data_IF_805201395175
#
_entry.id   IF_805201395175
#
_cell.length_a   1.000
_cell.length_b   1.000
_cell.length_c   1.000
_cell.angle_alpha   90.00
_cell.angle_beta   90.00
_cell.angle_gamma   90.00
#
_symmetry.space_group_name_H-M   'P 1'
#
loop_
_entity.id
_entity.type
_entity.pdbx_description
1 polymer ?
#
# COMPACT_ATOMS: atom_id res chain seq x y z
N UNK A 1 -14.39 -32.18 27.52
CA UNK A 1 -13.64 -31.22 27.52
C UNK A 1 -14.14 -30.06 27.49
N UNK A 2 -14.79 -29.02 28.68
CA UNK A 2 -15.17 -28.31 28.85
C UNK A 2 -13.91 -26.64 28.71
N UNK A 3 -13.37 -26.34 27.59
CA UNK A 3 -12.13 -25.89 27.07
C UNK A 3 -12.92 -24.35 26.95
N UNK A 4 -12.89 -23.35 28.14
CA UNK A 4 -13.31 -22.42 27.70
C UNK A 4 -11.87 -22.08 27.27
N UNK A 5 -11.57 -21.60 26.22
CA UNK A 5 -11.02 -20.80 25.03
C UNK A 5 -11.53 -19.48 24.79
N UNK A 6 -10.71 -18.31 25.67
CA UNK A 6 -11.18 -17.33 25.75
C UNK A 6 -10.09 -16.58 24.59
N UNK A 7 -10.71 -16.51 23.33
CA UNK A 7 -10.24 -16.29 22.33
C UNK A 7 -9.96 -14.75 22.17
N UNK A 8 -8.55 -14.32 22.25
CA UNK A 8 -8.16 -13.45 22.36
C UNK A 8 -8.36 -12.34 20.99
N UNK A 9 -8.66 -11.48 21.24
CA UNK A 9 -9.19 -10.89 19.56
C UNK A 9 -7.87 -10.33 19.06
N UNK A 10 -7.10 -11.30 18.29
CA UNK A 10 -5.95 -10.63 17.68
C UNK A 10 -6.26 -9.75 16.63
N UNK A 11 -5.64 -8.81 16.54
CA UNK A 11 -6.06 -7.60 15.00
C UNK A 11 -5.46 -8.06 13.79
N UNK A 12 -6.42 -7.75 13.01
CA UNK A 12 -6.32 -8.37 11.85
C UNK A 12 -5.31 -7.12 11.19
N UNK A 13 -4.01 -8.08 10.59
CA UNK A 13 -2.77 -7.20 9.91
C UNK A 13 -3.75 -6.28 8.97
N UNK A 14 -3.13 -4.86 9.15
CA UNK A 14 -3.01 -3.60 8.38
C UNK A 14 -3.26 -4.05 7.03
N UNK A 15 -4.37 -4.10 5.83
CA UNK A 15 -3.86 -3.89 4.80
C UNK A 15 -4.03 -5.57 3.99
N UNK A 16 -4.55 -6.51 4.73
CA UNK A 16 -4.40 -8.11 4.25
C UNK A 16 -5.00 -8.42 3.09
N UNK A 17 -6.30 -7.48 2.59
CA UNK A 17 -6.58 -7.58 1.18
C UNK A 17 -5.31 -7.00 -0.07
N UNK A 18 -4.82 -6.13 0.23
CA UNK A 18 -3.74 -5.78 -0.64
C UNK A 18 -2.32 -6.28 -1.03
N UNK A 19 -2.11 -6.97 0.18
CA UNK A 19 -0.83 -8.06 -0.10
C UNK A 19 -1.46 -9.11 -0.49
N UNK A 20 -2.39 -9.69 -0.57
CA UNK A 20 -3.19 -10.77 -1.13
C UNK A 20 -3.45 -11.35 -2.51
N UNK A 21 -3.90 -9.45 -2.64
CA UNK A 21 -3.98 -9.50 -4.07
C UNK A 21 -2.84 -9.11 -5.02
N UNK A 22 -2.19 -8.41 -4.28
CA UNK A 22 -0.50 -8.29 -4.80
C UNK A 22 0.32 -9.73 -4.89
N UNK A 23 -0.19 -10.47 -4.12
CA UNK A 23 1.14 -11.72 -4.39
C UNK A 23 0.17 -12.86 -5.36
N UNK A 24 -1.37 -12.33 -5.60
CA UNK A 24 -2.16 -13.50 -6.27
C UNK A 24 -1.65 -12.95 -7.87
N UNK A 25 -1.61 -11.74 -7.93
CA UNK A 25 -1.61 -11.13 -9.06
C UNK A 25 -0.06 -11.34 -9.52
N UNK A 26 1.33 -11.38 -8.57
CA UNK A 26 2.41 -11.93 -9.27
C UNK A 26 2.48 -13.53 -9.59
N UNK A 27 1.80 -13.85 -8.88
CA UNK A 27 1.64 -15.95 -8.78
C UNK A 27 0.93 -16.16 -10.54
N UNK A 28 -0.04 -15.53 -10.79
CA UNK A 28 -0.76 -15.30 -11.92
C UNK A 28 0.10 -14.86 -13.09
N UNK A 29 0.48 -13.75 -13.01
CA UNK A 29 1.58 -12.97 -13.87
C UNK A 29 2.63 -14.22 -14.64
N UNK A 30 3.20 -14.52 -13.28
CA UNK A 30 4.03 -15.36 -14.08
C UNK A 30 3.83 -16.69 -14.50
N UNK A 31 2.71 -17.22 -13.33
CA UNK A 31 2.15 -18.55 -14.72
C UNK A 31 1.73 -18.37 -15.92
N UNK A 32 0.95 -17.18 -16.18
CA UNK A 32 0.72 -16.30 -17.83
C UNK A 32 2.16 -15.86 -18.27
N UNK A 33 3.45 -16.15 -18.09
CA UNK A 33 4.90 -15.74 -18.67
C UNK A 33 4.92 -14.60 -18.78
N UNK A 34 4.36 -13.71 -19.01
CA UNK A 34 4.55 -12.05 -18.74
C UNK A 34 5.72 -11.39 -17.56
N UNK A 35 5.69 -12.07 -16.74
CA UNK A 35 7.27 -12.00 -15.63
C UNK A 35 7.80 -13.16 -15.34
N UNK A 36 9.42 -12.46 -15.27
CA UNK A 36 10.09 -13.84 -14.84
C UNK A 36 9.82 -14.21 -13.46
N UNK A 37 9.96 -15.00 -12.82
CA UNK A 37 10.49 -15.62 -11.59
C UNK A 37 11.50 -14.75 -10.69
N UNK A 38 10.86 -13.66 -9.89
CA UNK A 38 11.86 -13.31 -9.12
C UNK A 38 12.66 -14.48 -8.32
N UNK A 39 14.08 -14.14 -8.33
CA UNK A 39 14.96 -15.33 -7.60
C UNK A 39 15.39 -14.51 -6.17
N UNK A 40 15.28 -12.83 -6.11
CA UNK A 40 15.56 -12.20 -5.24
C UNK A 40 15.17 -12.22 -4.24
N UNK A 41 14.98 -12.56 -3.20
CA UNK A 41 13.78 -12.85 -1.76
C UNK A 41 13.54 -10.91 -1.57
N UNK A 42 14.66 -10.53 -1.42
CA UNK A 42 15.01 -8.87 -0.93
C UNK A 42 14.01 -7.95 -1.93
N UNK A 43 14.64 -8.44 -3.53
CA UNK A 43 13.32 -7.58 -4.16
C UNK A 43 11.96 -7.82 -3.80
N UNK A 44 11.68 -9.46 -3.83
CA UNK A 44 10.40 -9.60 -3.57
C UNK A 44 9.42 -9.21 -2.52
N UNK A 45 10.50 -9.11 -1.39
CA UNK A 45 10.16 -8.93 -0.11
C UNK A 45 9.78 -7.27 -0.41
N UNK A 46 10.36 -6.39 -0.66
CA UNK A 46 10.40 -4.88 -1.20
C UNK A 46 8.60 -4.90 -1.72
N UNK A 47 8.80 -5.65 -2.42
CA UNK A 47 7.40 -5.73 -3.69
C UNK A 47 6.41 -5.67 -2.64
N UNK A 48 6.49 -6.71 -1.76
CA UNK A 48 5.69 -7.09 -1.07
C UNK A 48 5.20 -6.10 -0.06
N UNK A 49 5.98 -5.81 0.89
CA UNK A 49 5.64 -4.60 1.91
C UNK A 49 5.86 -3.28 1.24
N UNK A 50 5.68 -3.13 0.86
CA UNK A 50 5.96 -1.59 0.53
C UNK A 50 4.94 -0.66 1.02
N UNK A 51 5.25 -0.17 1.98
CA UNK A 51 4.35 0.87 2.71
C UNK A 51 3.00 1.04 2.06
N UNK A 52 3.46 2.14 0.94
CA UNK A 52 3.05 3.05 0.35
C UNK A 52 1.51 2.71 0.15
N UNK A 53 1.46 1.61 -0.62
CA UNK A 53 0.59 0.39 -1.70
C UNK A 53 -0.43 -0.35 -0.04
N UNK A 54 0.29 -0.92 0.96
CA UNK A 54 -0.44 -1.46 2.20
C UNK A 54 -1.42 -0.81 2.02
N UNK A 55 -1.54 0.46 2.70
CA UNK A 55 -2.76 1.34 2.96
C UNK A 55 -3.46 2.08 2.80
N UNK A 56 -3.68 2.73 1.65
CA UNK A 56 -4.55 3.06 0.39
C UNK A 56 -3.97 3.35 -1.19
N UNK A 57 -3.10 2.70 -1.44
CA UNK A 57 -2.99 2.72 -2.92
C UNK A 57 -4.20 1.83 -4.13
N UNK A 58 -3.92 2.51 -4.66
CA UNK A 58 -3.93 1.20 -6.53
C UNK A 58 -3.64 0.05 -6.44
N UNK A 59 -3.90 -1.08 -6.50
CA UNK A 59 -3.02 -2.40 -6.34
C UNK A 59 -1.96 -2.34 -7.98
N UNK A 60 -0.67 -2.46 -7.16
CA UNK A 60 0.27 -2.12 -8.28
C UNK A 60 0.98 -3.25 -8.49
N UNK A 61 0.86 -3.26 -9.98
CA UNK A 61 1.72 -5.17 -10.48
C UNK A 61 2.59 -5.08 -10.46
N UNK A 62 3.51 -6.02 -10.22
CA UNK A 62 4.91 -6.40 -9.88
C UNK A 62 5.81 -5.35 -11.42
N UNK A 63 4.43 -6.28 -12.66
CA UNK A 63 5.47 -6.02 -13.76
C UNK A 63 5.67 -4.42 -13.94
N UNK A 64 5.11 -3.91 -12.88
CA UNK A 64 4.96 -2.07 -13.13
C UNK A 64 6.28 -1.31 -12.40
N UNK A 65 6.59 -2.31 -11.34
CA UNK A 65 7.66 -1.74 -10.36
C UNK A 65 9.25 -2.29 -10.53
N UNK A 66 8.87 -3.47 -11.23
CA UNK A 66 10.04 -4.53 -10.88
C UNK A 66 11.63 -4.09 -11.37
N UNK A 67 11.38 -3.34 -12.43
CA UNK A 67 12.30 -2.49 -13.31
C UNK A 67 12.95 -1.27 -12.55
N UNK A 68 12.25 -0.44 -11.45
CA UNK A 68 12.50 0.63 -10.34
C UNK A 68 12.71 0.38 -9.31
N UNK A 69 12.20 -1.06 -8.75
CA UNK A 69 13.05 -2.10 -7.56
C UNK A 69 14.39 -2.12 -7.83
N UNK A 70 14.46 -2.75 -9.11
CA UNK A 70 16.33 -3.60 -9.40
C UNK A 70 17.02 -2.53 -9.51
N UNK A 71 16.54 -1.15 -10.44
CA UNK A 71 17.72 -0.17 -11.23
C UNK A 71 16.92 1.65 -11.02
N UNK A 72 16.60 1.26 -9.71
CA UNK A 72 16.39 2.81 -9.17
C UNK A 72 17.11 4.10 -9.47
N UNK A 73 16.48 5.31 -9.94
CA UNK A 73 17.16 6.46 -10.66
C UNK A 73 16.87 7.51 -9.38
N UNK A 74 17.44 8.20 -8.83
CA UNK A 74 17.39 9.19 -7.59
C UNK A 74 18.05 10.59 -8.32
N UNK A 75 17.16 11.48 -8.40
CA UNK A 75 17.81 13.11 -8.80
C UNK A 75 17.18 13.74 -7.83
N UNK A 76 17.88 15.22 -7.51
CA UNK A 76 17.13 16.16 -6.84
C UNK A 76 15.49 17.08 -7.29
N UNK A 77 15.63 16.49 -8.54
CA UNK A 77 14.55 16.97 -9.97
C UNK A 77 13.31 16.28 -9.12
N UNK A 78 13.02 14.74 -9.23
CA UNK A 78 12.64 13.88 -8.87
C UNK A 78 12.05 13.95 -7.59
N UNK A 79 12.70 14.04 -6.59
CA UNK A 79 12.72 14.53 -4.82
C UNK A 79 12.09 15.63 -5.40
N UNK A 80 12.42 16.96 -5.56
CA UNK A 80 11.12 17.90 -6.14
C UNK A 80 10.04 17.52 -6.16
N UNK A 81 9.51 17.30 -7.38
CA UNK A 81 8.20 16.41 -7.65
C UNK A 81 7.70 15.70 -6.74
N UNK A 82 8.13 14.95 -6.45
CA UNK A 82 7.71 13.78 -5.02
C UNK A 82 7.04 14.80 -3.98
N UNK A 83 7.95 15.69 -3.68
CA UNK A 83 7.83 16.62 -2.36
C UNK A 83 6.68 17.63 -3.00
N UNK A 84 6.37 17.92 -3.77
CA UNK A 84 5.12 19.20 -4.45
C UNK A 84 3.93 17.73 -4.49
N UNK A 85 3.77 16.80 -4.90
CA UNK A 85 2.60 15.99 -4.74
C UNK A 85 2.60 15.70 -3.64
N UNK A 86 3.46 15.02 -2.33
CA UNK A 86 3.21 14.87 -1.61
C UNK A 86 2.26 16.20 -0.42
N UNK A 87 3.21 17.73 -0.50
CA UNK A 87 2.45 18.62 0.33
C UNK A 87 1.33 19.05 -0.70
N UNK A 88 0.97 19.20 -1.71
CA UNK A 88 -0.91 18.89 -2.40
C UNK A 88 -1.38 18.08 -1.56
N UNK A 89 -0.90 16.68 -1.80
CA UNK A 89 -1.93 16.02 -0.90
C UNK A 89 -2.21 16.14 0.50
N UNK A 90 -0.64 16.22 1.18
CA UNK A 90 -1.28 16.96 2.88
C UNK A 90 -2.07 17.91 2.97
N UNK A 91 -1.89 19.15 2.13
CA UNK A 91 -3.04 19.73 2.49
C UNK A 91 -4.65 19.85 2.02
N UNK A 92 -4.98 18.93 0.96
CA UNK A 92 -5.73 18.27 0.34
C UNK A 92 -6.11 17.83 1.90
N UNK A 93 -5.78 16.82 2.52
CA UNK A 93 -6.23 15.73 3.51
C UNK A 93 -6.35 16.55 5.07
N UNK A 94 -5.78 17.70 5.48
CA UNK A 94 -5.32 18.04 6.79
C UNK A 94 -6.38 19.56 6.48
N UNK A 95 -6.12 20.50 5.44
CA UNK A 95 -7.04 21.79 5.30
C UNK A 95 -8.43 21.58 4.90
N UNK A 96 -8.94 20.36 3.82
CA UNK A 96 -10.20 20.70 3.32
C UNK A 96 -10.79 19.13 4.04
N UNK A 97 -10.05 17.85 3.69
CA UNK A 97 -10.73 16.51 4.04
C UNK A 97 -10.99 16.15 5.65
N UNK A 98 -10.12 16.95 6.49
CA UNK A 98 -10.44 16.92 8.06
C UNK A 98 -11.38 17.96 8.59
N UNK A 99 -11.22 18.96 8.09
CA UNK A 99 -12.37 19.62 8.45
C UNK A 99 -13.54 19.74 8.03
N UNK A 100 -13.80 19.07 6.44
CA UNK A 100 -15.13 18.57 6.01
C UNK A 100 -15.63 17.36 6.65
N UNK A 101 -15.03 16.74 7.44
CA UNK A 101 -15.14 15.97 8.27
C UNK A 101 -15.37 16.30 9.61
N UNK A 102 -15.13 17.58 9.91
CA UNK A 102 -15.10 17.47 11.33
C UNK A 102 -16.42 18.01 11.26
N UNK A 103 -16.87 19.27 10.64
CA UNK A 103 -18.20 19.78 9.99
C UNK A 103 -19.66 18.70 9.87
N UNK A 104 -19.31 17.73 9.15
CA UNK A 104 -20.12 16.37 9.15
C UNK A 104 -20.93 16.12 10.35
N UNK A 105 -19.44 16.28 11.35
CA UNK A 105 -19.63 15.40 12.76
C UNK A 105 -20.84 16.18 13.37
N UNK A 106 -20.31 17.56 13.25
CA UNK A 106 -21.36 18.66 14.38
C UNK A 106 -22.77 18.38 13.95
N UNK A 107 -22.97 18.38 12.50
CA UNK A 107 -24.25 18.12 11.94
C UNK A 107 -25.10 17.21 12.26
N UNK A 108 -24.12 15.87 12.37
CA UNK A 108 -25.11 14.26 12.18
C UNK A 108 -24.95 14.56 14.11
N UNK A 109 -24.60 15.32 14.88
CA UNK A 109 -24.52 15.04 16.15
C UNK A 109 -25.73 16.22 16.81
N UNK A 110 -26.13 17.30 15.94
CA UNK A 110 -27.32 18.20 16.19
C UNK A 110 -28.79 17.14 15.66
#
# INVERSE_FOLDING_TARGET
>A
FNLSLNSHNLPLPLGISFYTFQTMSYVIDVYLDKVPVQKNIISFGTYVTMFPQLVAGPIVRYSDVCNEIDNRNESIYLFGEGAELFIIGLAKKVLLANNIGALWKTIKAT
#
